data_IF_819302742315
#
_entry.id   IF_819302742315
#
_cell.length_a   1.000
_cell.length_b   1.000
_cell.length_c   1.000
_cell.angle_alpha   90.00
_cell.angle_beta   90.00
_cell.angle_gamma   90.00
#
_symmetry.space_group_name_H-M   'P 1'
#
loop_
_entity.id
_entity.type
_entity.pdbx_description
1 polymer ?
#
# COMPACT_ATOMS: atom_id res chain seq x y z
N UNK A 1 -21.48 7.82 2.10
CA UNK A 1 -20.60 7.89 2.95
C UNK A 1 -20.19 8.90 2.48
N UNK A 2 -19.96 9.09 1.27
CA UNK A 2 -18.79 10.22 -0.06
C UNK A 2 -19.09 11.48 0.50
N UNK A 3 -20.40 11.62 1.18
CA UNK A 3 -20.95 13.15 1.67
C UNK A 3 -20.28 13.67 2.91
N UNK A 4 -19.86 12.82 3.57
CA UNK A 4 -18.91 13.40 4.68
C UNK A 4 -17.90 13.75 4.76
N UNK A 5 -17.57 15.23 4.02
CA UNK A 5 -16.63 15.55 4.23
C UNK A 5 -15.61 15.81 5.16
N UNK A 6 -16.24 16.07 6.35
CA UNK A 6 -15.73 16.88 7.10
C UNK A 6 -15.45 15.79 8.22
N UNK A 7 -15.88 14.29 8.00
CA UNK A 7 -15.31 13.12 8.76
C UNK A 7 -13.86 13.16 8.75
N UNK A 8 -13.32 12.66 10.20
CA UNK A 8 -12.00 12.72 10.40
C UNK A 8 -11.27 11.32 10.69
N UNK A 9 -12.80 10.51 11.19
CA UNK A 9 -12.46 9.40 12.06
C UNK A 9 -12.77 8.35 11.05
N UNK A 10 -13.18 7.18 10.44
CA UNK A 10 -13.86 6.20 10.47
C UNK A 10 -13.33 4.85 10.36
N UNK A 11 -13.94 4.10 11.37
CA UNK A 11 -13.69 2.72 11.70
C UNK A 11 -14.50 2.07 10.98
N UNK A 12 -14.20 0.85 10.28
CA UNK A 12 -15.16 0.00 9.60
C UNK A 12 -14.55 -1.59 9.97
N UNK A 13 -13.95 -1.83 10.86
CA UNK A 13 -13.03 -2.57 10.74
C UNK A 13 -13.80 -3.94 11.89
N UNK A 14 -13.27 -4.87 11.24
CA UNK A 14 -14.00 -6.33 12.18
C UNK A 14 -15.21 -5.94 11.66
N UNK A 15 -15.84 -6.45 10.72
CA UNK A 15 -17.33 -6.29 10.59
C UNK A 15 -17.60 -7.57 9.09
N UNK A 16 -18.72 -7.72 8.56
CA UNK A 16 -18.75 -8.92 7.35
C UNK A 16 -18.98 -7.71 6.10
N UNK A 17 -18.43 -6.83 6.15
CA UNK A 17 -18.79 -6.07 4.92
C UNK A 17 -18.05 -6.82 3.69
N UNK A 18 -18.65 -6.57 2.87
CA UNK A 18 -18.44 -7.46 1.35
C UNK A 18 -18.93 -6.50 0.38
N UNK A 19 -18.33 -6.69 -0.92
CA UNK A 19 -18.19 -6.19 -2.02
C UNK A 19 -16.94 -4.97 -2.20
N UNK A 20 -16.59 -4.16 -3.28
CA UNK A 20 -15.58 -3.41 -3.47
C UNK A 20 -15.41 -2.24 -2.70
N UNK A 21 -13.95 -2.00 -2.55
CA UNK A 21 -13.82 -0.34 -2.01
C UNK A 21 -14.81 0.70 -2.86
N UNK A 22 -15.91 1.57 -2.42
CA UNK A 22 -16.19 2.63 -3.33
C UNK A 22 -15.96 3.43 -3.66
N UNK A 23 -15.68 4.16 -5.04
CA UNK A 23 -14.90 5.40 -5.42
C UNK A 23 -15.58 6.73 -4.74
N UNK A 24 -16.43 6.39 -3.60
CA UNK A 24 -17.10 7.87 -3.20
C UNK A 24 -16.35 7.96 -1.76
N UNK A 25 -15.14 7.02 -1.18
CA UNK A 25 -14.12 6.94 -0.42
C UNK A 25 -13.66 8.18 -0.72
N UNK A 26 -13.15 8.81 -1.65
CA UNK A 26 -12.04 9.40 -2.20
C UNK A 26 -12.84 10.67 -1.64
N UNK A 27 -14.01 11.14 -1.76
CA UNK A 27 -14.17 12.25 -1.15
C UNK A 27 -13.91 12.65 0.46
N UNK A 28 -13.44 11.94 1.00
CA UNK A 28 -13.63 11.85 2.51
C UNK A 28 -11.93 12.72 2.79
N UNK A 29 -12.29 13.99 2.01
CA UNK A 29 -10.60 14.67 2.13
C UNK A 29 -10.13 15.13 3.36
N UNK A 30 -11.53 14.83 4.54
CA UNK A 30 -10.01 15.61 6.15
C UNK A 30 -10.40 14.21 7.04
N UNK A 31 -10.25 12.61 6.15
CA UNK A 31 -9.90 11.35 6.89
C UNK A 31 -8.89 11.61 7.62
N UNK A 32 -8.18 11.29 8.28
CA UNK A 32 -7.00 11.37 9.09
C UNK A 32 -7.20 9.78 9.62
N UNK A 33 -8.16 8.75 9.54
CA UNK A 33 -8.33 7.53 10.18
C UNK A 33 -9.16 6.84 10.14
N UNK A 34 -9.47 5.45 9.70
CA UNK A 34 -9.00 4.18 9.74
C UNK A 34 -9.48 3.76 8.22
N UNK A 35 -9.43 2.17 8.25
CA UNK A 35 -9.85 1.69 7.36
C UNK A 35 -10.14 0.56 7.19
N UNK A 36 -11.17 -0.11 6.60
CA UNK A 36 -11.67 -1.72 6.73
C UNK A 36 -11.11 -2.79 6.73
N UNK A 37 -10.12 -2.89 7.98
CA UNK A 37 -9.54 -3.95 8.11
C UNK A 37 -10.55 -5.23 8.14
N UNK A 38 -9.81 -6.76 8.43
CA UNK A 38 -10.70 -7.96 8.76
C UNK A 38 -12.36 -8.12 8.51
N UNK A 39 -12.29 -7.83 6.68
CA UNK A 39 -14.13 -7.43 6.85
C UNK A 39 -13.72 -8.61 4.93
N UNK A 40 -14.81 -9.24 4.36
CA UNK A 40 -14.75 -9.40 3.12
C UNK A 40 -14.99 -8.40 2.10
N UNK A 41 -13.97 -7.53 1.62
CA UNK A 41 -14.55 -6.86 0.87
C UNK A 41 -13.27 -7.06 -0.20
N UNK A 42 -13.62 -6.77 -1.57
CA UNK A 42 -13.33 -7.78 -2.60
C UNK A 42 -13.27 -6.88 -3.99
N UNK A 43 -12.47 -7.08 -5.11
CA UNK A 43 -11.86 -6.10 -6.03
C UNK A 43 -10.53 -5.43 -6.02
N UNK A 44 -10.19 -4.25 -6.76
CA UNK A 44 -9.31 -3.49 -6.66
C UNK A 44 -9.45 -2.36 -5.67
N UNK A 45 -8.03 -2.03 -5.11
CA UNK A 45 -7.88 -1.07 -4.58
C UNK A 45 -8.19 0.11 -5.23
N UNK A 46 -9.08 1.35 -5.24
CA UNK A 46 -9.39 2.27 -5.95
C UNK A 46 -8.08 3.55 -5.69
N UNK A 47 -7.71 4.05 -7.33
CA UNK A 47 -6.80 4.82 -7.18
C UNK A 47 -7.25 5.99 -6.96
N UNK A 48 -8.55 6.58 -6.68
CA UNK A 48 -8.98 7.55 -5.91
C UNK A 48 -8.69 7.53 -4.63
N UNK A 49 -8.39 6.93 -3.79
CA UNK A 49 -7.96 7.01 -2.68
C UNK A 49 -6.73 7.86 -2.37
N UNK A 50 -5.39 7.78 -3.00
CA UNK A 50 -4.47 8.67 -3.44
C UNK A 50 -5.38 10.32 -3.49
N UNK A 51 -6.24 10.67 -3.04
CA UNK A 51 -6.73 11.87 -3.17
C UNK A 51 -7.02 12.00 -1.44
N UNK A 52 -6.81 11.27 -0.61
CA UNK A 52 -6.66 11.45 0.89
C UNK A 52 -5.72 11.82 1.42
N UNK A 53 -5.05 13.07 1.30
CA UNK A 53 -3.76 14.03 1.61
C UNK A 53 -3.73 13.69 2.85
N UNK A 54 -4.79 13.60 3.86
CA UNK A 54 -4.67 14.05 5.51
C UNK A 54 -4.78 12.67 6.04
N UNK A 55 -4.61 11.25 5.79
CA UNK A 55 -4.78 9.54 5.77
C UNK A 55 -3.49 9.68 6.28
N UNK A 56 -3.49 9.72 7.78
CA UNK A 56 -2.43 8.79 8.65
C UNK A 56 -2.06 7.40 8.66
N UNK A 57 -3.26 7.07 8.66
CA UNK A 57 -3.33 5.22 8.62
C UNK A 57 -4.41 4.78 7.70
N UNK A 58 -3.97 3.37 6.93
CA UNK A 58 -4.40 2.76 5.63
C UNK A 58 -4.00 1.27 6.00
N UNK A 59 -5.04 0.25 7.00
CA UNK A 59 -5.36 -0.78 7.02
C UNK A 59 -6.17 -1.27 6.26
N UNK A 60 -6.27 -2.25 5.03
CA UNK A 60 -7.02 -3.22 4.29
C UNK A 60 -6.50 -4.64 4.30
N UNK A 61 -5.61 -5.00 5.23
CA UNK A 61 -5.23 -6.14 5.69
C UNK A 61 -6.42 -7.49 6.10
N UNK A 62 -6.35 -8.44 5.48
CA UNK A 62 -7.33 -9.31 5.94
C UNK A 62 -9.07 -8.80 5.55
N UNK A 63 -8.78 -8.73 3.81
CA UNK A 63 -9.71 -8.57 3.22
C UNK A 63 -9.45 -10.16 1.70
N UNK A 64 -10.39 -9.79 1.12
CA UNK A 64 -10.49 -10.19 -0.59
C UNK A 64 -10.03 -9.83 -1.87
N UNK A 65 -9.29 -8.31 -1.12
CA UNK A 65 -8.82 -7.72 -2.23
C UNK A 65 -7.64 -7.99 -3.08
N UNK A 66 -7.77 -7.89 -4.29
CA UNK A 66 -6.88 -8.02 -5.71
C UNK A 66 -6.44 -7.31 -6.82
N UNK A 67 -5.89 -7.69 -7.27
CA UNK A 67 -5.62 -6.51 -8.44
C UNK A 67 -4.11 -5.96 -8.07
N UNK A 68 -3.44 -5.09 -8.79
CA UNK A 68 -2.13 -4.03 -8.10
C UNK A 68 -2.47 -2.99 -7.30
N UNK A 69 -1.13 -2.75 -6.12
CA UNK A 69 -1.84 -1.63 -5.37
C UNK A 69 -1.21 -0.17 -6.51
N UNK A 70 -2.42 0.55 -6.57
CA UNK A 70 -2.38 1.63 -7.22
C UNK A 70 -1.24 2.44 -6.98
N UNK A 71 0.02 3.20 -8.03
CA UNK A 71 0.73 4.12 -8.17
C UNK A 71 0.43 5.47 -7.22
N UNK A 72 -0.89 5.73 -7.20
CA UNK A 72 -1.69 7.12 -6.55
C UNK A 72 -1.29 6.54 -4.90
N UNK A 73 -1.52 5.55 -4.35
CA UNK A 73 -1.27 5.35 -2.65
C UNK A 73 0.11 6.10 -2.59
N UNK A 74 0.98 6.17 -3.28
CA UNK A 74 2.23 6.98 -2.98
C UNK A 74 1.94 9.34 -2.71
N UNK A 75 0.78 9.07 -3.13
CA UNK A 75 0.16 10.16 -3.04
C UNK A 75 -0.23 10.70 -1.81
N UNK A 76 -0.23 9.72 -0.63
CA UNK A 76 -0.48 10.03 0.32
C UNK A 76 0.51 10.60 1.21
N UNK A 77 0.41 11.69 1.18
CA UNK A 77 1.87 12.41 1.89
C UNK A 77 1.82 12.20 3.69
N UNK A 78 0.51 12.01 3.95
CA UNK A 78 0.64 12.40 6.00
C UNK A 78 0.73 11.14 6.11
N UNK A 79 0.53 9.41 5.59
CA UNK A 79 0.67 8.64 5.85
C UNK A 79 1.55 7.84 7.07
N UNK A 80 0.93 7.49 7.75
CA UNK A 80 2.35 6.91 8.51
C UNK A 80 1.77 5.05 8.61
N UNK A 81 0.57 4.81 8.78
CA UNK A 81 0.83 3.65 8.60
C UNK A 81 0.25 2.50 7.25
N UNK A 82 0.81 1.81 6.94
CA UNK A 82 0.13 0.84 5.75
C UNK A 82 0.09 -0.44 6.03
N UNK A 83 -1.05 -1.15 6.01
CA UNK A 83 -1.19 -2.70 5.87
C UNK A 83 -2.30 -3.04 5.04
N UNK A 84 -1.32 -3.96 4.06
CA UNK A 84 -2.29 -4.78 2.88
C UNK A 84 -1.85 -6.35 2.96
N UNK A 85 -1.47 -6.48 3.82
CA UNK A 85 -0.84 -8.28 4.31
C UNK A 85 -2.46 -8.95 4.00
N UNK A 86 -2.57 -10.22 3.81
CA UNK A 86 -3.30 -10.94 4.06
C UNK A 86 -4.95 -10.22 2.61
N UNK A 87 -4.39 -10.36 1.92
CA UNK A 87 -5.41 -10.16 0.62
C UNK A 87 -4.71 -10.72 -0.42
N UNK A 88 -5.27 -11.00 -1.90
CA UNK A 88 -5.11 -11.30 -3.09
C UNK A 88 -4.77 -10.44 -3.85
N UNK A 89 -3.66 -9.96 -3.62
CA UNK A 89 -2.84 -8.32 -4.60
C UNK A 89 -1.73 -8.91 -5.19
N UNK A 90 -1.54 -8.81 -6.30
CA UNK A 90 -0.14 -9.15 -7.22
C UNK A 90 0.98 -8.03 -7.97
N UNK A 91 1.98 -8.74 -8.53
CA UNK A 91 2.31 -7.36 -8.90
C UNK A 91 3.46 -6.99 -8.28
N UNK A 92 4.05 -6.43 -8.71
CA UNK A 92 5.50 -4.96 -7.83
C UNK A 92 4.65 -4.31 -6.94
N UNK A 93 5.59 -3.63 -5.91
CA UNK A 93 5.08 -2.70 -4.90
C UNK A 93 5.22 -1.53 -6.49
N UNK A 94 4.41 -0.58 -6.50
CA UNK A 94 4.25 0.90 -7.31
C UNK A 94 6.13 1.52 -6.79
N UNK A 95 7.02 2.20 -7.67
CA UNK A 95 7.82 2.86 -7.21
C UNK A 95 7.53 3.67 -6.46
N UNK A 96 6.12 4.67 -6.52
CA UNK A 96 5.90 5.91 -5.94
C UNK A 96 5.30 5.17 -4.50
N UNK A 97 5.11 4.45 -3.52
CA UNK A 97 5.72 3.93 -2.56
C UNK A 97 6.65 4.73 -1.77
N UNK A 98 7.88 4.51 -2.54
CA UNK A 98 9.07 5.38 -1.97
C UNK A 98 8.60 6.53 -1.87
N UNK A 99 8.05 7.58 -2.27
CA UNK A 99 7.57 8.51 -1.82
C UNK A 99 6.82 9.12 -0.62
N UNK A 100 6.31 8.31 0.17
CA UNK A 100 5.88 8.28 1.70
C UNK A 100 6.82 8.46 2.02
N UNK A 101 6.94 9.95 2.07
CA UNK A 101 8.23 10.13 3.45
C UNK A 101 8.04 10.34 4.85
N UNK A 102 6.57 9.83 5.23
CA UNK A 102 6.22 9.78 6.42
C UNK A 102 5.83 8.03 7.02
N UNK A 103 6.05 7.47 6.19
CA UNK A 103 5.67 6.09 6.47
C UNK A 103 6.60 5.71 7.58
N UNK A 104 6.33 5.34 9.09
CA UNK A 104 6.92 4.47 9.97
C UNK A 104 6.13 2.89 9.93
N UNK A 105 5.54 2.34 9.56
CA UNK A 105 5.00 1.18 9.49
C UNK A 105 4.49 0.30 7.91
N UNK A 106 4.95 0.01 7.73
CA UNK A 106 4.77 -0.95 6.16
C UNK A 106 4.80 -1.98 6.15
N UNK A 107 3.38 -2.89 6.24
CA UNK A 107 3.26 -4.23 6.20
C UNK A 107 2.06 -4.69 5.02
N UNK A 108 3.17 -5.19 3.89
CA UNK A 108 2.33 -5.84 2.55
C UNK A 108 2.36 -7.34 2.57
N UNK A 109 1.75 -7.63 1.64
CA UNK A 109 1.47 -9.20 1.41
C UNK A 109 2.80 -9.95 1.03
N UNK A 110 2.90 -11.09 1.83
CA UNK A 110 3.76 -12.06 1.47
C UNK A 110 4.32 -12.44 0.23
N UNK A 111 3.60 -12.57 -0.87
CA UNK A 111 3.66 -13.04 -2.22
C UNK A 111 4.57 -11.47 -3.36
N UNK A 112 3.89 -10.37 -2.64
CA UNK A 112 4.39 -9.49 -3.82
C UNK A 112 6.03 -9.10 -3.21
N UNK A 113 6.27 -9.23 -1.96
CA UNK A 113 7.83 -10.06 -1.63
C UNK A 113 8.81 -10.33 -2.35
N UNK A 114 8.46 -11.98 -2.34
CA UNK A 114 8.76 -12.83 -3.38
C UNK A 114 9.00 -12.14 -4.38
N UNK A 115 7.82 -11.54 -5.57
CA UNK A 115 8.47 -11.14 -6.73
C UNK A 115 9.09 -9.72 -6.36
N UNK A 116 9.33 -9.24 -5.89
CA UNK A 116 10.08 -8.50 -5.66
C UNK A 116 11.65 -8.58 -5.70
N UNK A 117 12.03 -9.54 -4.49
CA UNK A 117 13.04 -10.52 -4.10
C UNK A 117 13.81 -10.98 -5.76
N UNK A 118 12.58 -12.02 -6.49
CA UNK A 118 13.00 -12.40 -8.33
C UNK A 118 13.68 -11.04 -8.63
N UNK A 119 12.40 -10.05 -9.15
CA UNK A 119 12.77 -8.77 -10.12
C UNK A 119 14.11 -8.11 -9.60
N UNK A 120 14.82 -8.04 -8.23
CA UNK A 120 15.85 -7.25 -7.76
C UNK A 120 17.00 -8.32 -7.92
N UNK A 121 16.95 -10.11 -7.98
CA UNK A 121 18.22 -11.06 -7.90
C UNK A 121 17.88 -11.15 -9.53
N UNK A 122 17.06 -10.39 -10.88
CA UNK A 122 17.16 -10.49 -12.06
C UNK A 122 18.37 -9.37 -12.63
N UNK A 123 17.42 -8.36 -11.61
CA UNK A 123 18.34 -7.16 -12.18
C UNK A 123 19.83 -6.65 -11.30
N UNK A 124 19.98 -7.45 -10.35
CA UNK A 124 21.51 -7.92 -9.58
C UNK A 124 21.97 -8.99 -10.86
N UNK A 125 21.67 -9.64 -11.25
CA UNK A 125 22.34 -10.81 -12.95
C UNK A 125 22.58 -9.66 -13.92
N UNK A 126 21.54 -9.32 -14.20
CA UNK A 126 21.59 -8.15 -15.17
C UNK A 126 22.93 -6.90 -15.16
N UNK A 127 22.99 -6.57 -13.70
CA UNK A 127 23.51 -5.26 -13.52
C UNK A 127 25.13 -5.91 -13.65
N UNK A 128 25.23 -6.61 -12.92
CA UNK A 128 26.78 -7.60 -13.28
C UNK A 128 27.02 -7.87 -14.18
N UNK A 129 26.09 -8.06 -15.46
CA UNK A 129 26.52 -8.66 -16.63
C UNK A 129 26.62 -7.21 -17.67
N UNK A 130 26.16 -6.33 -16.96
CA UNK A 130 26.25 -4.66 -18.15
C UNK A 130 27.44 -3.76 -16.77
N UNK A 131 27.69 -3.86 -16.04
CA UNK A 131 28.60 -2.87 -14.92
C UNK A 131 28.23 -1.97 -14.77
N UNK A 132 26.36 -1.45 -14.50
CA UNK A 132 26.32 -0.57 -13.94
C UNK A 132 26.20 0.05 -12.26
N UNK A 133 27.53 0.75 -12.16
CA UNK A 133 27.83 1.07 -10.84
C UNK A 133 27.04 2.04 -9.63
N UNK A 134 25.77 2.28 -10.35
CA UNK A 134 25.13 3.15 -9.65
C UNK A 134 23.49 2.83 -9.05
N UNK A 135 23.40 1.45 -8.21
CA UNK A 135 21.92 1.46 -7.68
C UNK A 135 22.10 0.45 -6.50
N UNK A 136 23.01 0.24 -5.70
CA UNK A 136 23.49 -0.88 -4.69
C UNK A 136 23.55 -0.29 -3.23
N UNK A 137 23.44 1.09 -2.99
CA UNK A 137 23.52 1.55 -1.70
C UNK A 137 22.59 1.58 -0.73
N UNK A 138 21.21 1.96 -1.48
CA UNK A 138 20.00 2.37 -0.66
C UNK A 138 19.17 1.40 -0.38
N UNK A 139 19.52 0.05 -1.01
CA UNK A 139 18.51 -1.19 -0.72
C UNK A 139 19.24 -2.04 0.15
N UNK A 140 20.20 -2.40 0.34
CA UNK A 140 21.27 -3.39 1.23
C UNK A 140 20.81 -3.15 2.96
N UNK A 141 20.70 -1.95 3.13
CA UNK A 141 20.58 -1.66 4.37
C UNK A 141 19.54 -1.95 5.10
N UNK A 142 17.84 -2.08 4.54
CA UNK A 142 16.73 -3.00 4.82
C UNK A 142 16.62 -4.35 5.08
N UNK A 143 17.17 -5.03 3.87
CA UNK A 143 17.45 -6.36 4.61
C UNK A 143 18.55 -7.01 5.78
N UNK A 144 19.43 -5.84 6.25
CA UNK A 144 20.24 -6.67 7.39
C UNK A 144 19.60 -6.41 8.69
N UNK A 145 18.83 -5.91 9.02
CA UNK A 145 17.75 -5.59 10.21
C UNK A 145 16.85 -6.29 10.74
N UNK A 146 16.60 -7.69 9.90
CA UNK A 146 15.40 -8.36 10.19
C UNK A 146 16.30 -10.17 10.24
N UNK A 147 17.02 -10.18 10.43
CA UNK A 147 17.99 -11.47 10.78
C UNK A 147 18.71 -11.62 11.94
#
# INVERSE_FOLDING_TARGET
>A
MGNLKSLLQLDLSENQLSGSIPLSFGNLSSLTMKSPFSNSLSGSIPPILGNLKSLSTLRLHVNQLNGVIPPSIGNLSSLRNLSLFNNGLYSSIPEEIGYLMSVSELELCTIILVGLFLIQLVALHLCLHLRLHRWTVSVLLATALLL
#
